data_IF_748968520451
#
_entry.id   IF_748968520451
#
_cell.length_a   1.000
_cell.length_b   1.000
_cell.length_c   1.000
_cell.angle_alpha   90.00
_cell.angle_beta   90.00
_cell.angle_gamma   90.00
#
_symmetry.space_group_name_H-M   'P 1'
#
loop_
_entity.id
_entity.type
_entity.pdbx_description
1 polymer ?
#
# COMPACT_ATOMS: atom_id res chain seq x y z
N UNK A 1 -62.13 15.42 -18.25
CA UNK A 1 -60.79 13.71 -18.75
C UNK A 1 -60.02 13.47 -16.86
N UNK A 2 -60.91 12.68 -16.47
CA UNK A 2 -60.26 12.30 -15.28
C UNK A 2 -59.33 11.69 -15.00
N UNK A 3 -58.13 12.19 -15.21
CA UNK A 3 -56.64 11.65 -14.55
C UNK A 3 -56.65 11.20 -13.44
N UNK A 4 -57.24 9.49 -13.94
CA UNK A 4 -57.48 8.40 -12.91
C UNK A 4 -55.30 8.38 -12.60
N UNK A 5 -55.25 8.99 -11.41
CA UNK A 5 -53.72 8.36 -10.25
C UNK A 5 -54.03 6.74 -10.50
N UNK A 6 -53.70 6.45 -10.82
CA UNK A 6 -53.15 4.85 -10.77
C UNK A 6 -52.35 5.19 -10.36
N UNK A 7 -52.35 5.17 -8.59
CA UNK A 7 -50.91 4.80 -8.14
C UNK A 7 -50.03 3.64 -9.01
N UNK A 8 -49.06 3.42 -9.68
CA UNK A 8 -48.34 2.39 -10.50
C UNK A 8 -48.17 1.83 -9.09
N UNK A 9 -48.60 0.50 -8.04
CA UNK A 9 -48.35 -0.01 -7.63
C UNK A 9 -47.71 -1.38 -8.27
N UNK A 10 -46.22 -1.43 -7.59
CA UNK A 10 -45.69 -2.17 -8.50
C UNK A 10 -46.07 -3.53 -8.32
N UNK A 11 -46.43 -4.64 -9.24
CA UNK A 11 -47.05 -6.22 -8.45
C UNK A 11 -46.42 -6.87 -7.54
N UNK A 12 -46.74 -7.40 -6.62
CA UNK A 12 -45.79 -7.90 -5.71
C UNK A 12 -44.46 -8.50 -5.83
N UNK A 13 -44.23 -9.07 -7.09
CA UNK A 13 -43.18 -9.71 -7.96
C UNK A 13 -41.97 -8.80 -7.72
N UNK A 14 -42.30 -7.56 -7.85
CA UNK A 14 -41.46 -7.07 -8.82
C UNK A 14 -40.82 -5.92 -7.64
N UNK A 15 -41.49 -5.65 -6.64
CA UNK A 15 -41.34 -5.32 -4.91
C UNK A 15 -40.05 -5.96 -4.39
N UNK A 16 -40.66 -7.51 -4.61
CA UNK A 16 -39.54 -8.61 -4.15
C UNK A 16 -38.12 -8.50 -4.69
N UNK A 17 -38.13 -7.94 -6.30
CA UNK A 17 -36.98 -8.34 -6.38
C UNK A 17 -35.85 -7.07 -6.13
N UNK A 18 -36.88 -5.78 -6.13
CA UNK A 18 -36.59 -4.69 -5.99
C UNK A 18 -35.54 -4.95 -4.63
N UNK A 19 -36.17 -5.34 -3.48
CA UNK A 19 -36.09 -5.89 -2.26
C UNK A 19 -34.30 -6.54 -2.25
N UNK A 20 -34.73 -7.56 -2.80
CA UNK A 20 -33.70 -8.69 -2.89
C UNK A 20 -32.04 -7.58 -3.67
N UNK A 21 -32.56 -7.09 -4.40
CA UNK A 21 -31.53 -6.38 -5.68
C UNK A 21 -30.81 -5.60 -4.79
N UNK A 22 -31.21 -4.45 -4.25
CA UNK A 22 -30.99 -3.72 -3.43
C UNK A 22 -30.19 -4.34 -1.77
N UNK A 23 -30.67 -5.18 -1.60
CA UNK A 23 -29.78 -6.23 -0.26
C UNK A 23 -28.90 -6.75 -0.93
N UNK A 24 -28.46 -6.78 -2.33
CA UNK A 24 -27.39 -7.79 -3.15
C UNK A 24 -26.61 -6.81 -3.05
N UNK A 25 -27.11 -5.41 -3.88
CA UNK A 25 -26.06 -4.53 -3.43
C UNK A 25 -25.39 -3.65 -2.14
N UNK A 26 -26.58 -3.73 -1.81
CA UNK A 26 -25.81 -3.20 -0.31
C UNK A 26 -24.48 -4.25 0.16
N UNK A 27 -24.67 -5.40 0.18
CA UNK A 27 -24.03 -6.94 0.48
C UNK A 27 -22.78 -6.36 -0.50
N UNK A 28 -22.72 -6.41 -1.00
CA UNK A 28 -21.37 -5.91 -2.77
C UNK A 28 -20.61 -4.58 -1.76
N UNK A 29 -21.76 -3.79 -1.80
CA UNK A 29 -20.78 -2.64 -1.05
C UNK A 29 -19.92 -2.62 0.08
N UNK A 30 -20.76 -3.35 1.06
CA UNK A 30 -20.06 -3.48 2.34
C UNK A 30 -18.71 -4.88 2.12
N UNK A 31 -18.95 -5.60 1.52
CA UNK A 31 -18.13 -6.56 1.15
C UNK A 31 -16.82 -5.33 0.63
N UNK A 32 -16.77 -4.61 -0.41
CA UNK A 32 -15.80 -3.80 -0.88
C UNK A 32 -15.34 -3.36 0.02
N UNK A 33 -16.28 -2.56 0.93
CA UNK A 33 -15.36 -1.67 2.01
C UNK A 33 -14.64 -2.34 3.06
N UNK A 34 -15.31 -3.45 3.59
CA UNK A 34 -14.28 -4.55 4.43
C UNK A 34 -13.03 -4.91 3.75
N UNK A 35 -13.17 -5.24 2.56
CA UNK A 35 -11.55 -5.42 1.87
C UNK A 35 -10.71 -3.99 1.61
N UNK A 36 -11.01 -3.08 1.50
CA UNK A 36 -10.76 -1.70 1.23
C UNK A 36 -9.97 -1.28 2.58
N UNK A 37 -10.77 -1.61 3.96
CA UNK A 37 -10.61 -0.84 5.27
C UNK A 37 -9.55 -2.20 6.09
N UNK A 38 -10.12 -3.51 5.43
CA UNK A 38 -8.88 -4.28 6.19
C UNK A 38 -7.71 -3.64 5.13
N UNK A 39 -7.72 -4.08 4.21
CA UNK A 39 -6.06 -3.54 3.31
C UNK A 39 -5.40 -1.79 3.88
N UNK A 40 -6.63 -1.26 4.35
CA UNK A 40 -6.00 0.11 4.72
C UNK A 40 -5.10 -0.13 6.21
N UNK A 41 -6.08 -0.87 6.77
CA UNK A 41 -5.21 -1.23 8.47
C UNK A 41 -4.17 -2.24 8.31
N UNK A 42 -4.30 -3.33 7.51
CA UNK A 42 -3.27 -4.51 7.81
C UNK A 42 -2.15 -4.07 6.80
N UNK A 43 -2.15 -3.12 5.50
CA UNK A 43 -1.27 -2.65 4.59
C UNK A 43 -0.25 -2.20 6.05
N UNK A 44 0.83 -2.22 5.86
CA UNK A 44 1.67 -1.30 6.78
C UNK A 44 1.97 -0.01 6.27
N UNK A 45 1.20 0.85 7.11
CA UNK A 45 1.88 2.38 6.91
C UNK A 45 3.30 2.49 7.45
N UNK A 46 4.14 1.61 6.00
CA UNK A 46 5.72 2.69 6.20
C UNK A 46 5.58 4.14 6.38
N UNK A 47 5.21 4.83 7.34
CA UNK A 47 5.98 6.34 6.93
C UNK A 47 7.58 5.64 7.39
N UNK A 48 7.03 6.06 5.50
CA UNK A 48 8.55 6.18 5.06
C UNK A 48 9.57 7.09 5.87
N UNK A 49 10.77 6.89 6.92
CA UNK A 49 11.56 7.24 7.45
C UNK A 49 12.03 8.69 6.39
N UNK A 50 11.82 9.60 6.99
CA UNK A 50 12.87 10.72 5.96
C UNK A 50 13.75 10.55 5.45
N UNK A 51 13.91 9.77 3.99
CA UNK A 51 15.52 9.51 3.73
C UNK A 51 16.31 10.81 3.26
N UNK A 52 17.31 10.69 2.75
CA UNK A 52 18.35 11.55 2.92
C UNK A 52 18.24 11.37 1.19
N UNK A 53 17.94 12.86 0.66
CA UNK A 53 17.85 12.98 -0.73
C UNK A 53 19.46 12.54 -1.80
N UNK A 54 20.85 12.40 -0.87
CA UNK A 54 21.88 12.01 -1.20
C UNK A 54 22.71 11.32 -0.70
N UNK A 55 23.22 10.33 -0.40
CA UNK A 55 24.08 9.52 0.23
C UNK A 55 25.23 9.75 -0.20
N UNK A 56 26.43 10.23 1.04
CA UNK A 56 27.94 10.23 0.29
C UNK A 56 28.59 9.03 0.62
N UNK A 57 28.77 8.29 -0.11
CA UNK A 57 29.92 7.14 -0.17
C UNK A 57 31.14 7.30 0.12
N UNK A 58 32.14 6.58 1.40
CA UNK A 58 33.12 6.55 1.16
C UNK A 58 33.92 6.84 -0.46
N UNK A 59 35.01 7.35 -0.26
CA UNK A 59 36.03 7.78 -0.99
C UNK A 59 36.64 6.60 -2.00
N UNK A 60 36.54 6.72 -3.10
CA UNK A 60 36.63 5.54 -4.15
C UNK A 60 35.29 4.32 -4.15
N UNK A 61 34.11 4.08 -3.61
CA UNK A 61 33.88 2.98 -3.68
C UNK A 61 32.32 3.54 -4.76
N UNK A 62 32.11 2.74 -6.02
CA UNK A 62 31.12 2.78 -6.69
C UNK A 62 30.05 1.78 -6.68
N UNK A 63 29.22 2.29 -6.30
CA UNK A 63 27.77 1.26 -6.16
C UNK A 63 27.33 0.16 -7.19
N UNK A 64 27.45 -0.96 -6.26
CA UNK A 64 26.50 -1.61 -7.40
C UNK A 64 25.06 -2.35 -7.04
N UNK A 65 24.67 -2.02 -5.67
CA UNK A 65 23.08 -2.79 -5.52
C UNK A 65 23.27 -1.46 -4.38
N UNK A 66 21.71 -1.06 -4.32
CA UNK A 66 21.42 -0.79 -3.13
C UNK A 66 20.26 -1.61 -2.03
N UNK A 67 20.02 -1.66 -0.85
CA UNK A 67 18.86 -1.89 -0.76
C UNK A 67 17.80 -1.20 0.78
N UNK A 68 17.38 -0.93 1.15
CA UNK A 68 16.44 -0.25 1.94
C UNK A 68 15.58 -1.21 2.96
N UNK A 69 16.38 -1.23 3.91
CA UNK A 69 15.63 -1.81 4.86
C UNK A 69 14.57 -0.33 6.16
N UNK A 70 14.04 -1.13 7.38
CA UNK A 70 12.98 -0.38 7.95
C UNK A 70 13.82 1.07 8.53
N UNK A 71 15.11 0.74 8.82
CA UNK A 71 15.67 1.83 9.69
C UNK A 71 17.31 1.99 9.31
N UNK A 72 17.56 1.45 7.76
CA UNK A 72 18.74 1.17 7.54
C UNK A 72 18.92 0.88 5.99
N UNK A 73 20.20 1.73 5.42
CA UNK A 73 20.37 1.71 3.88
C UNK A 73 21.63 0.39 3.54
N UNK A 74 21.48 -0.11 2.90
CA UNK A 74 23.13 -1.35 2.31
C UNK A 74 22.95 -0.65 1.50
N UNK A 75 24.20 -0.16 0.85
CA UNK A 75 24.89 -0.83 -0.68
C UNK A 75 26.07 -1.36 -0.41
N UNK A 76 26.00 -2.55 -1.41
CA UNK A 76 26.72 -3.05 -1.98
C UNK A 76 27.78 -2.47 -2.59
N UNK A 77 28.66 -2.10 -2.75
CA UNK A 77 30.22 -1.81 -3.06
C UNK A 77 30.57 -2.43 -4.41
N UNK A 78 31.09 -2.08 -5.45
CA UNK A 78 32.04 -3.11 -6.26
C UNK A 78 33.88 -3.72 -5.63
N UNK A 79 33.63 -3.32 -4.47
CA UNK A 79 35.00 -3.39 -3.96
C UNK A 79 34.84 -4.67 -2.97
N UNK A 80 33.84 -4.90 -3.29
CA UNK A 80 33.47 -6.30 -2.05
C UNK A 80 32.72 -6.20 -0.91
N UNK A 81 32.37 -5.00 -0.74
CA UNK A 81 31.95 -4.43 0.67
C UNK A 81 30.56 -3.77 0.97
N UNK A 82 30.07 -4.41 1.93
CA UNK A 82 28.34 -3.67 2.35
C UNK A 82 28.45 -2.67 2.90
N UNK A 83 28.00 -1.34 2.55
CA UNK A 83 28.11 -0.36 3.77
C UNK A 83 26.63 -0.32 4.18
N UNK A 84 26.20 0.07 5.49
CA UNK A 84 24.85 0.00 5.67
C UNK A 84 25.23 1.56 6.42
N UNK A 85 24.21 2.26 6.50
CA UNK A 85 24.12 3.86 6.69
C UNK A 85 22.58 3.38 7.70
N UNK A 86 22.17 4.44 8.48
CA UNK A 86 21.30 4.53 9.14
C UNK A 86 20.70 5.92 8.33
N UNK A 87 19.53 6.06 8.74
CA UNK A 87 18.35 7.07 7.94
C UNK A 87 18.83 8.71 8.40
N UNK A 88 19.69 8.65 8.83
CA UNK A 88 20.68 9.87 8.23
C UNK A 88 21.78 10.30 7.56
N UNK A 89 21.84 8.88 7.25
CA UNK A 89 22.40 8.90 5.66
C UNK A 89 24.33 8.70 6.63
N UNK A 90 24.42 8.26 7.65
CA UNK A 90 25.89 8.21 8.50
C UNK A 90 25.67 6.58 8.10
N UNK A 91 26.93 6.51 8.05
CA UNK A 91 27.71 4.91 8.06
C UNK A 91 28.09 4.63 9.44
N UNK A 92 27.51 3.24 9.44
CA UNK A 92 27.24 3.02 10.66
C UNK A 92 27.83 1.40 10.81
N UNK A 93 28.02 0.98 9.79
CA UNK A 93 28.62 -0.70 9.51
C UNK A 93 29.49 -0.58 8.22
N UNK A 94 30.25 -1.77 8.24
CA UNK A 94 31.01 -1.93 6.73
C UNK A 94 31.46 -3.48 6.89
N UNK A 95 30.70 -4.49 5.92
CA UNK A 95 30.78 -5.63 6.05
C UNK A 95 31.30 -6.15 5.24
N UNK A 96 32.84 -7.08 4.99
CA UNK A 96 33.23 -7.43 3.79
C UNK A 96 32.26 -9.03 3.66
N UNK A 97 32.34 -8.64 2.13
CA UNK A 97 31.70 -9.94 1.59
C UNK A 97 32.94 -11.25 1.40
N UNK A 98 32.64 -11.70 2.48
CA UNK A 98 33.73 -13.21 2.42
C UNK A 98 33.32 -14.46 1.66
N UNK A 99 34.36 -14.95 0.94
CA UNK A 99 33.87 -16.48 0.05
C UNK A 99 32.84 -17.29 0.86
#
# INVERSE_FOLDING_TARGET
MDETSEQLELPPSLRWLKWLVTALTATLILGVITIVGLLVTRLPTSTAPEWPENLALPAGVTPEAITRGKDWIGVVGKDGQIYIFDTSGKLTRQIAIAP
#
